data_IF_508201808870
#
_entry.id   IF_508201808870
#
_cell.length_a   1.000
_cell.length_b   1.000
_cell.length_c   1.000
_cell.angle_alpha   90.00
_cell.angle_beta   90.00
_cell.angle_gamma   90.00
#
_symmetry.space_group_name_H-M   'P 1'
#
loop_
_entity.id
_entity.type
_entity.pdbx_description
1 polymer ?
#
# COMPACT_ATOMS: atom_id res chain seq x y z
N UNK A 1 68.14 6.55 -6.30
CA UNK A 1 67.65 7.38 -4.85
C UNK A 1 68.78 7.75 -4.18
N UNK A 2 70.30 7.07 -4.44
CA UNK A 2 71.30 6.88 -3.59
C UNK A 2 71.66 8.70 -3.95
N UNK A 3 71.90 9.26 -4.73
CA UNK A 3 72.29 10.30 -5.09
C UNK A 3 72.54 11.86 -4.52
N UNK A 4 71.35 11.74 -3.52
CA UNK A 4 71.24 12.93 -2.93
C UNK A 4 71.55 12.86 -1.60
N UNK A 5 72.20 11.67 -1.00
CA UNK A 5 72.85 11.45 0.35
C UNK A 5 74.29 12.09 0.48
N UNK A 6 74.70 12.38 -1.01
CA UNK A 6 76.25 12.98 -1.31
C UNK A 6 76.31 13.82 0.15
N UNK A 7 75.69 14.75 0.53
CA UNK A 7 75.69 16.24 0.83
C UNK A 7 75.29 15.57 2.48
N UNK A 8 75.92 15.34 3.33
CA UNK A 8 75.52 14.84 5.05
C UNK A 8 75.85 16.12 5.28
N UNK A 9 75.88 16.29 6.85
CA UNK A 9 76.14 17.52 7.64
C UNK A 9 77.58 16.96 7.87
N UNK A 10 78.26 16.02 7.99
CA UNK A 10 79.65 15.22 7.88
C UNK A 10 80.45 15.85 6.60
N UNK A 11 79.84 15.97 5.50
CA UNK A 11 80.55 16.48 4.58
C UNK A 11 80.64 18.10 4.06
N UNK A 12 79.76 18.74 4.88
CA UNK A 12 79.69 20.27 5.44
C UNK A 12 80.73 20.56 6.02
N UNK A 13 80.98 19.72 7.38
CA UNK A 13 81.90 20.04 8.12
C UNK A 13 83.26 19.70 7.82
N UNK A 14 83.36 18.99 6.54
CA UNK A 14 85.05 18.54 6.21
C UNK A 14 85.27 19.23 4.92
N UNK A 15 84.68 20.22 4.10
CA UNK A 15 84.44 21.01 3.27
C UNK A 15 85.77 22.39 3.30
N UNK A 16 87.16 22.03 2.51
CA UNK A 16 87.92 23.12 2.75
C UNK A 16 87.75 23.67 1.83
N UNK A 17 87.97 25.00 1.69
CA UNK A 17 87.52 26.47 0.99
C UNK A 17 89.28 26.73 0.37
N UNK A 18 89.71 27.29 -0.83
CA UNK A 18 90.93 28.23 -0.87
C UNK A 18 90.84 29.32 -0.57
N UNK A 19 92.06 30.23 0.01
CA UNK A 19 92.16 31.35 0.31
C UNK A 19 92.77 32.13 -0.83
N UNK A 20 92.12 33.18 -0.69
CA UNK A 20 92.19 34.33 -1.51
C UNK A 20 92.67 35.55 -1.08
N UNK A 21 93.20 36.88 -1.60
CA UNK A 21 93.78 37.94 -0.68
C UNK A 21 92.78 38.71 -0.90
N UNK A 22 91.47 39.05 -0.78
CA UNK A 22 90.38 39.65 -0.35
C UNK A 22 89.44 38.81 -0.22
N UNK A 23 89.52 37.38 0.64
CA UNK A 23 88.35 36.38 0.68
C UNK A 23 87.69 36.85 2.68
N UNK A 24 86.83 35.96 2.47
CA UNK A 24 86.09 35.61 3.82
C UNK A 24 86.87 35.24 4.98
N UNK A 25 86.80 36.00 5.86
CA UNK A 25 87.65 35.54 6.97
C UNK A 25 87.43 33.62 7.29
N UNK A 26 88.22 33.06 7.70
CA UNK A 26 88.08 31.41 7.64
C UNK A 26 87.41 30.96 8.93
N UNK A 27 87.58 31.66 10.22
CA UNK A 27 86.79 31.78 11.58
C UNK A 27 85.56 31.93 11.36
N UNK A 28 85.13 32.75 10.97
CA UNK A 28 83.50 33.24 10.33
C UNK A 28 82.85 32.46 9.85
N UNK A 29 83.48 32.00 8.74
CA UNK A 29 82.94 30.84 7.89
C UNK A 29 83.14 29.86 8.39
N UNK A 30 83.62 29.01 9.00
CA UNK A 30 83.51 27.39 10.06
C UNK A 30 82.73 27.73 11.19
N UNK A 31 82.97 28.95 11.61
CA UNK A 31 81.47 29.23 12.43
C UNK A 31 79.96 28.42 11.86
N UNK A 32 80.35 29.57 10.83
CA UNK A 32 78.80 29.17 9.94
C UNK A 32 78.04 27.81 9.24
N UNK A 33 79.69 26.84 8.81
CA UNK A 33 79.82 25.88 8.73
C UNK A 33 79.16 24.78 9.92
N UNK A 34 79.59 25.00 11.08
CA UNK A 34 79.43 24.26 12.17
C UNK A 34 77.40 24.26 12.27
N UNK A 35 77.40 25.54 12.36
CA UNK A 35 75.55 26.02 12.30
C UNK A 35 75.07 25.38 11.28
N UNK A 36 75.52 25.39 9.89
CA UNK A 36 74.54 25.14 9.04
C UNK A 36 74.81 23.09 9.10
N UNK A 37 75.64 22.76 9.49
CA UNK A 37 75.90 21.52 9.62
C UNK A 37 74.78 20.77 10.51
N UNK A 38 74.68 21.44 11.89
CA UNK A 38 73.63 21.16 12.83
C UNK A 38 72.08 21.31 12.40
N UNK A 39 71.99 22.43 11.54
CA UNK A 39 70.70 21.95 11.00
C UNK A 39 70.24 21.75 9.73
N UNK A 40 71.55 21.46 9.39
CA UNK A 40 71.10 20.62 8.46
C UNK A 40 70.46 18.89 8.51
N UNK A 41 71.74 18.62 9.69
CA UNK A 41 71.37 16.76 10.96
C UNK A 41 69.75 17.42 11.38
N UNK A 42 69.45 18.07 12.19
CA UNK A 42 68.21 18.37 12.27
C UNK A 42 67.00 18.61 11.59
N UNK A 43 67.35 18.92 10.36
CA UNK A 43 66.45 19.20 8.71
C UNK A 43 66.22 17.62 8.43
N UNK A 44 67.22 16.97 8.40
CA UNK A 44 67.27 15.77 7.89
C UNK A 44 66.82 14.29 8.85
N UNK A 45 66.74 14.88 10.50
CA UNK A 45 66.36 13.68 10.99
C UNK A 45 64.54 13.98 11.29
N UNK A 46 63.99 15.47 11.68
CA UNK A 46 63.21 15.72 11.21
C UNK A 46 62.16 15.30 9.83
N UNK A 47 62.93 15.13 8.79
CA UNK A 47 62.67 14.65 7.65
C UNK A 47 62.12 13.26 7.57
N UNK A 48 62.95 12.61 8.17
CA UNK A 48 62.69 10.95 8.20
C UNK A 48 61.94 10.81 9.55
N UNK A 49 61.19 11.42 10.33
CA UNK A 49 60.64 11.30 11.35
C UNK A 49 58.95 11.55 10.66
N UNK A 50 59.57 12.81 9.26
CA UNK A 50 57.96 13.50 8.99
C UNK A 50 57.49 12.01 7.84
N UNK A 51 58.36 11.56 7.27
CA UNK A 51 58.44 10.64 6.32
C UNK A 51 58.08 9.10 6.54
N UNK A 52 58.36 8.46 7.96
CA UNK A 52 57.80 7.61 8.61
C UNK A 52 56.52 7.38 8.94
N UNK A 53 56.11 9.26 9.62
CA UNK A 53 54.62 9.24 9.80
C UNK A 53 53.70 9.23 8.96
N UNK A 54 54.24 9.74 7.22
CA UNK A 54 53.63 10.09 6.25
C UNK A 54 53.15 8.35 6.12
N UNK A 55 54.32 7.82 6.07
CA UNK A 55 53.92 6.32 5.76
C UNK A 55 52.98 5.42 6.06
N UNK A 56 53.37 5.51 7.37
CA UNK A 56 52.30 5.55 8.68
C UNK A 56 51.08 5.71 8.52
N UNK A 57 50.64 6.46 8.65
CA UNK A 57 49.19 7.31 7.95
C UNK A 57 48.57 6.97 6.90
N UNK A 58 49.57 6.41 5.73
CA UNK A 58 49.50 5.70 4.82
C UNK A 58 48.83 4.74 4.91
N UNK A 59 49.38 4.23 5.29
CA UNK A 59 49.16 2.49 5.51
C UNK A 59 47.92 2.13 6.56
N UNK A 60 47.90 2.90 7.57
CA UNK A 60 46.44 2.80 8.37
C UNK A 60 45.14 3.32 7.05
N UNK A 61 45.23 4.44 7.06
CA UNK A 61 44.44 4.80 6.10
C UNK A 61 44.33 4.14 4.46
N UNK A 62 44.67 2.82 4.41
CA UNK A 62 44.72 1.93 3.33
C UNK A 62 44.23 0.70 3.92
N UNK A 63 44.33 0.33 4.95
CA UNK A 63 43.77 -0.88 5.56
C UNK A 63 42.20 -0.41 6.14
N UNK A 64 42.03 0.72 6.82
CA UNK A 64 40.22 1.55 7.23
C UNK A 64 39.65 1.54 5.86
N UNK A 65 40.55 2.13 4.54
CA UNK A 65 39.62 2.11 3.36
C UNK A 65 39.18 0.69 3.39
N UNK A 66 40.20 -0.28 3.17
CA UNK A 66 40.11 -1.98 2.56
C UNK A 66 38.89 -2.74 3.58
N UNK A 67 38.75 -2.10 4.49
CA UNK A 67 37.90 -2.89 5.76
C UNK A 67 36.47 -2.43 5.35
N UNK A 68 36.56 -1.02 5.27
CA UNK A 68 35.50 -0.27 5.12
C UNK A 68 34.92 -1.04 3.60
N UNK A 69 35.46 -0.60 2.72
CA UNK A 69 34.77 -1.54 1.51
C UNK A 69 34.51 -2.79 1.77
N UNK A 70 35.11 -3.85 2.24
CA UNK A 70 34.82 -5.29 3.03
C UNK A 70 32.89 -4.86 3.15
N UNK A 71 33.22 -4.09 4.55
CA UNK A 71 31.85 -3.94 5.34
C UNK A 71 30.51 -3.62 4.52
N UNK A 72 31.43 -2.73 3.30
CA UNK A 72 30.05 -2.39 2.68
C UNK A 72 29.34 -3.68 1.67
N UNK A 73 30.72 -4.59 0.71
CA UNK A 73 30.51 -5.37 0.13
C UNK A 73 29.47 -6.59 0.78
N UNK A 74 29.37 -6.69 2.11
CA UNK A 74 29.13 -7.36 3.02
C UNK A 74 27.87 -7.16 3.23
N UNK A 75 27.33 -5.92 3.27
CA UNK A 75 26.46 -5.20 3.69
C UNK A 75 25.14 -5.50 2.75
N UNK A 76 26.39 -4.99 1.33
CA UNK A 76 25.71 -5.17 -0.06
C UNK A 76 24.89 -6.63 -0.23
N UNK A 77 25.85 -7.74 -0.01
CA UNK A 77 25.08 -9.34 -0.55
C UNK A 77 24.44 -9.25 1.01
N UNK A 78 24.34 -8.97 1.60
CA UNK A 78 23.28 -9.23 2.76
C UNK A 78 22.07 -8.87 3.05
N UNK A 79 22.17 -7.53 2.11
CA UNK A 79 20.54 -6.65 1.64
C UNK A 79 20.03 -7.18 0.48
N UNK A 80 20.75 -7.90 -0.58
CA UNK A 80 20.17 -8.49 -1.72
C UNK A 80 19.97 -10.04 -1.38
N UNK A 81 20.14 -10.56 -0.10
CA UNK A 81 20.11 -12.04 0.54
C UNK A 81 18.88 -11.82 1.18
N UNK A 82 18.36 -10.74 1.61
CA UNK A 82 17.36 -10.33 2.49
C UNK A 82 16.21 -9.94 1.47
N UNK A 83 16.65 -9.21 0.69
CA UNK A 83 15.44 -8.93 -0.65
C UNK A 83 15.17 -10.19 -1.08
N UNK A 84 15.98 -10.78 -1.56
CA UNK A 84 15.24 -11.92 -2.17
C UNK A 84 14.48 -13.33 -1.23
N UNK A 85 15.26 -13.32 0.13
CA UNK A 85 14.12 -13.72 0.83
C UNK A 85 12.63 -13.55 0.95
N UNK A 86 12.54 -11.59 1.48
CA UNK A 86 11.42 -11.34 1.26
C UNK A 86 10.99 -11.81 -0.13
N UNK A 87 11.12 -11.24 -1.38
CA UNK A 87 10.32 -11.98 -2.57
C UNK A 87 10.11 -13.64 -2.72
N UNK A 88 10.56 -14.32 -1.81
CA UNK A 88 10.41 -15.86 -1.92
C UNK A 88 9.41 -15.79 -0.88
N UNK A 89 9.31 -15.45 0.47
CA UNK A 89 8.10 -15.42 1.06
C UNK A 89 7.46 -14.84 0.98
N UNK A 90 6.90 -13.63 0.18
CA UNK A 90 5.73 -13.04 -0.35
C UNK A 90 5.12 -13.87 -1.58
N UNK A 91 6.30 -14.36 -1.73
CA UNK A 91 5.16 -15.56 -3.55
C UNK A 91 4.94 -16.61 -2.67
N UNK A 92 5.55 -17.55 -1.79
CA UNK A 92 5.49 -18.40 -1.09
C UNK A 92 3.57 -18.20 -0.18
N UNK A 93 3.47 -17.04 0.65
CA UNK A 93 2.59 -16.67 1.11
C UNK A 93 1.68 -15.98 0.12
N UNK A 94 1.66 -16.06 -0.68
CA UNK A 94 0.41 -15.03 -2.18
C UNK A 94 0.61 -16.57 -2.74
N UNK A 95 0.61 -17.64 -3.08
CA UNK A 95 0.44 -19.19 -3.38
C UNK A 95 0.02 -19.74 -2.14
N UNK A 96 0.11 -19.64 -1.10
CA UNK A 96 -0.60 -20.26 0.15
C UNK A 96 -2.05 -19.72 0.06
N UNK A 97 -2.19 -18.01 0.27
CA UNK A 97 -3.01 -17.41 0.24
C UNK A 97 -3.82 -17.74 -0.87
N UNK A 98 -3.49 -18.09 -2.05
CA UNK A 98 -4.78 -18.71 -3.46
C UNK A 98 -4.96 -19.70 -3.22
N UNK A 99 -3.92 -20.64 -2.57
CA UNK A 99 -4.67 -22.11 -2.81
C UNK A 99 -5.75 -22.15 -1.25
N UNK A 100 -5.37 -21.29 -0.09
CA UNK A 100 -6.63 -21.25 0.88
C UNK A 100 -8.06 -20.51 0.57
N UNK A 101 -7.82 -19.47 -0.31
CA UNK A 101 -9.15 -19.00 -0.91
C UNK A 101 -9.97 -20.49 -2.00
N UNK A 102 -8.96 -20.96 -2.71
CA UNK A 102 -9.69 -21.65 -3.52
C UNK A 102 -10.24 -23.05 -2.79
N UNK A 103 -9.46 -23.28 -1.18
CA UNK A 103 -10.22 -24.26 -0.83
C UNK A 103 -11.30 -23.88 0.16
N UNK A 104 -11.42 -22.89 0.53
CA UNK A 104 -12.54 -21.85 1.17
C UNK A 104 -13.72 -21.95 0.44
N UNK A 105 -13.59 -21.29 -0.77
CA UNK A 105 -14.30 -21.43 -2.02
C UNK A 105 -15.26 -22.54 -2.51
N UNK A 106 -14.37 -23.93 -2.42
CA UNK A 106 -14.87 -25.27 -2.80
C UNK A 106 -15.72 -25.43 -1.71
N UNK A 107 -15.33 -25.42 -0.27
CA UNK A 107 -16.34 -25.68 0.68
C UNK A 107 -17.95 -24.90 0.58
N UNK A 108 -17.84 -23.72 0.43
CA UNK A 108 -18.86 -22.51 0.25
C UNK A 108 -19.50 -23.00 -0.74
N UNK A 109 -18.65 -23.36 -1.79
CA UNK A 109 -19.69 -23.89 -3.01
C UNK A 109 -20.53 -25.15 -2.37
N UNK A 110 -19.78 -26.21 -2.07
CA UNK A 110 -20.05 -27.51 -1.26
C UNK A 110 -21.72 -27.26 -0.22
N UNK A 111 -21.34 -26.06 0.40
CA UNK A 111 -22.48 -25.69 1.71
C UNK A 111 -23.54 -25.33 0.83
N UNK A 112 -22.83 -24.48 0.29
CA UNK A 112 -24.66 -23.99 -0.55
C UNK A 112 -25.29 -25.08 -1.58
N UNK A 113 -24.72 -25.73 -2.32
CA UNK A 113 -25.04 -27.01 -2.87
C UNK A 113 -26.47 -27.99 -1.96
N UNK A 114 -25.52 -28.22 -0.61
CA UNK A 114 -26.25 -29.02 0.17
C UNK A 114 -27.64 -28.40 0.32
N UNK A 115 -27.36 -26.84 0.91
CA UNK A 115 -28.47 -25.99 1.00
C UNK A 115 -29.90 -25.96 -0.12
N UNK A 116 -29.37 -26.08 -1.37
CA UNK A 116 -30.38 -26.15 -2.43
C UNK A 116 -30.67 -27.49 -2.66
N UNK A 117 -29.68 -28.17 -2.27
CA UNK A 117 -30.47 -29.94 -2.32
C UNK A 117 -31.85 -29.78 -1.40
N UNK A 118 -31.66 -29.53 -0.09
CA UNK A 118 -32.42 -29.48 1.39
C UNK A 118 -33.70 -28.52 0.44
N UNK A 119 -33.27 -27.32 0.29
CA UNK A 119 -34.33 -26.74 -0.42
C UNK A 119 -35.28 -26.97 -1.72
N UNK A 120 -34.86 -28.01 -2.63
CA UNK A 120 -35.11 -28.58 -3.73
C UNK A 120 -36.26 -29.73 -2.77
N UNK A 121 -35.61 -30.53 -2.07
CA UNK A 121 -36.34 -32.08 -0.90
C UNK A 121 -37.67 -31.21 -0.52
N UNK A 122 -37.54 -30.11 0.13
CA UNK A 122 -38.53 -29.22 0.93
C UNK A 122 -39.76 -28.98 0.26
N UNK A 123 -39.33 -28.00 -1.11
CA UNK A 123 -40.31 -27.60 -2.39
C UNK A 123 -40.93 -28.87 -2.77
N UNK A 124 -39.82 -30.03 -3.57
CA UNK A 124 -40.78 -31.43 -3.22
C UNK A 124 -42.17 -31.90 -2.60
N UNK A 125 -41.72 -32.00 -1.35
CA UNK A 125 -42.42 -32.43 -0.02
C UNK A 125 -43.79 -31.27 -0.06
N UNK A 126 -43.40 -30.26 0.02
CA UNK A 126 -44.70 -29.18 0.43
C UNK A 126 -45.78 -28.65 -0.53
N UNK A 127 -44.87 -29.38 -2.51
CA UNK A 127 -46.10 -29.76 -3.23
C UNK A 127 -46.93 -30.65 -3.21
N UNK A 128 -46.21 -32.22 -2.39
CA UNK A 128 -47.04 -33.33 -2.29
C UNK A 128 -47.93 -33.15 -1.29
N UNK A 129 -47.76 -32.00 -0.24
CA UNK A 129 -48.61 -31.55 0.82
C UNK A 129 -50.12 -30.67 0.15
N UNK A 130 -49.08 -29.71 -1.23
CA UNK A 130 -50.48 -29.23 -1.48
C UNK A 130 -51.16 -30.06 -2.27
N UNK A 131 -51.17 -31.01 -2.61
CA UNK A 131 -51.26 -31.33 -4.00
C UNK A 131 -52.24 -32.77 -3.06
N UNK A 132 -51.92 -33.20 -2.12
CA UNK A 132 -52.97 -34.32 -1.25
C UNK A 132 -54.09 -33.17 -0.14
N UNK A 133 -53.45 -31.85 -0.24
CA UNK A 133 -54.89 -30.52 0.63
C UNK A 133 -55.57 -31.00 -0.65
N UNK A 134 -55.07 -30.87 -1.62
CA UNK A 134 -56.24 -30.50 -3.52
C UNK A 134 -57.51 -31.78 -3.43
N UNK A 135 -56.39 -32.75 -3.85
CA UNK A 135 -57.24 -33.84 -3.43
C UNK A 135 -58.36 -34.25 -2.04
N UNK A 136 -58.07 -33.75 -1.22
CA UNK A 136 -58.85 -33.49 0.28
C UNK A 136 -60.63 -32.54 -0.05
N UNK A 137 -59.69 -31.82 -0.25
CA UNK A 137 -60.89 -30.74 -0.77
C UNK A 137 -62.39 -31.21 -1.99
N UNK A 138 -61.15 -31.86 -2.89
CA UNK A 138 -62.18 -32.02 -4.09
C UNK A 138 -62.81 -33.51 -3.43
N UNK A 139 -62.83 -34.92 -2.51
CA UNK A 139 -63.18 -35.30 -2.42
C UNK A 139 -64.36 -35.04 -1.07
N UNK A 140 -63.62 -33.97 -0.50
CA UNK A 140 -65.07 -33.52 0.40
C UNK A 140 -65.90 -32.76 -0.28
N UNK A 141 -65.55 -32.59 -1.89
CA UNK A 141 -66.97 -31.89 -2.51
C UNK A 141 -67.19 -32.36 -3.03
N UNK A 142 -67.00 -33.87 -3.73
CA UNK A 142 -67.91 -35.08 -4.23
C UNK A 142 -68.80 -35.93 -3.60
N UNK A 143 -68.12 -35.42 -2.32
CA UNK A 143 -69.03 -36.52 -0.87
C UNK A 143 -70.53 -35.55 -0.50
N UNK A 144 -70.27 -34.17 -0.92
CA UNK A 144 -71.22 -32.81 -0.79
C UNK A 144 -72.18 -32.91 -1.82
N UNK A 145 -71.76 -33.03 -2.91
CA UNK A 145 -72.67 -33.45 -4.03
C UNK A 145 -73.36 -34.63 -4.01
N UNK A 146 -72.83 -36.13 -3.85
CA UNK A 146 -73.18 -37.40 -3.59
C UNK A 146 -74.63 -37.07 -2.43
N UNK A 147 -74.10 -36.94 -1.10
CA UNK A 147 -75.31 -36.21 -0.41
C UNK A 147 -76.28 -35.22 -0.48
N UNK A 148 -76.38 -33.96 -1.84
CA UNK A 148 -77.13 -33.72 -2.22
C UNK A 148 -78.03 -34.41 -3.41
N UNK A 149 -77.49 -35.09 -3.86
CA UNK A 149 -77.89 -36.22 -5.06
C UNK A 149 -79.05 -36.85 -3.90
N UNK A 150 -78.28 -37.49 -3.23
CA UNK A 150 -79.24 -38.45 -1.86
C UNK A 150 -80.47 -37.96 -1.42
N UNK A 151 -79.73 -36.17 -1.37
CA UNK A 151 -81.61 -34.99 -0.69
C UNK A 151 -82.38 -35.42 -1.74
N UNK A 152 -81.95 -35.01 -3.06
CA UNK A 152 -82.49 -34.93 -3.97
C UNK A 152 -83.52 -36.11 -4.78
N UNK A 153 -83.01 -37.65 -4.49
CA UNK A 153 -83.62 -38.37 -4.67
C UNK A 153 -84.85 -38.79 -3.55
N UNK A 154 -84.67 -38.48 -2.13
CA UNK A 154 -85.45 -38.32 -0.82
C UNK A 154 -86.82 -37.63 -1.58
N UNK A 155 -86.26 -36.29 -2.20
CA UNK A 155 -87.62 -35.34 -2.29
C UNK A 155 -88.12 -35.54 -3.18
N UNK A 156 -88.32 -36.41 -4.54
CA UNK A 156 -88.71 -36.55 -5.93
C UNK A 156 -89.76 -37.76 -5.92
N UNK A 157 -89.69 -38.38 -4.34
CA UNK A 157 -91.44 -39.04 -4.23
C UNK A 157 -92.44 -38.33 -4.25
N UNK A 158 -92.71 -37.00 -3.98
CA UNK A 158 -93.19 -36.14 -3.50
C UNK A 158 -93.94 -34.87 -3.81
N UNK A 159 -93.95 -34.78 -4.76
CA UNK A 159 -94.61 -33.48 -5.99
C UNK A 159 -94.50 -33.50 -7.27
N UNK A 160 -96.33 -33.57 -7.31
CA UNK A 160 -97.23 -33.42 -8.91
C UNK A 160 -96.72 -31.49 -8.75
N UNK A 161 -96.55 -31.26 -10.06
CA UNK A 161 -96.59 -30.11 -10.14
C UNK A 161 -97.74 -29.93 -11.11
N UNK A 162 -99.12 -29.45 -10.25
CA UNK A 162 -99.43 -28.93 -11.42
C UNK A 162 -99.64 -28.23 -12.34
N UNK A 163 -100.04 -28.78 -13.79
CA UNK A 163 -100.00 -27.32 -15.11
C UNK A 163 -101.11 -26.45 -14.30
N UNK A 164 -100.06 -25.25 -15.10
CA UNK A 164 -101.12 -24.15 -14.88
C UNK A 164 -101.13 -23.87 -16.51
N UNK A 165 -102.01 -23.92 -16.96
CA UNK A 165 -103.17 -23.48 -18.38
C UNK A 165 -102.99 -22.10 -17.94
N UNK A 166 -103.06 -21.29 -19.15
CA UNK A 166 -102.99 -20.25 -19.49
C UNK A 166 -104.26 -19.32 -18.88
N UNK A 167 -103.96 -18.20 -18.38
CA UNK A 167 -104.55 -17.29 -18.77
C UNK A 167 -103.79 -15.64 -18.83
N UNK A 168 -103.81 -15.42 -19.92
CA UNK A 168 -103.28 -14.11 -20.18
C UNK A 168 -104.61 -12.73 -19.22
N UNK A 169 -103.51 -11.69 -18.82
CA UNK A 169 -104.20 -10.69 -18.71
C UNK A 169 -103.33 -9.22 -18.02
N UNK A 170 -102.88 -8.68 -19.10
CA UNK A 170 -102.51 -6.83 -18.11
C UNK A 170 -101.55 -6.96 -17.41
N UNK A 171 -100.66 -5.52 -17.56
CA UNK A 171 -100.24 -4.96 -18.03
C UNK A 171 -99.12 -3.78 -17.26
N UNK A 172 -97.84 -3.21 -18.25
CA UNK A 172 -97.71 -1.95 -18.43
C UNK A 172 -96.18 -1.82 -18.32
N UNK A 173 -95.81 -1.12 -19.52
CA UNK A 173 -94.98 0.55 -19.80
C UNK A 173 -93.58 -0.37 -20.00
N UNK A 174 -93.53 -0.54 -21.32
CA UNK A 174 -92.14 0.23 -21.67
C UNK A 174 -91.45 1.31 -21.37
N UNK A 175 -90.52 1.48 -20.55
CA UNK A 175 -89.12 2.52 -20.73
C UNK A 175 -88.03 1.92 -20.40
N UNK A 176 -87.34 1.81 -20.93
CA UNK A 176 -85.54 2.04 -20.81
C UNK A 176 -85.43 3.44 -20.13
N UNK A 177 -84.21 3.79 -19.10
CA UNK A 177 -83.62 4.47 -19.07
C UNK A 177 -81.98 3.93 -18.84
N UNK A 178 -81.00 3.82 -20.01
CA UNK A 178 -79.62 4.42 -19.10
C UNK A 178 -79.54 5.44 -18.24
N UNK A 179 -78.41 4.65 -17.24
CA UNK A 179 -77.59 5.73 -16.66
C UNK A 179 -76.58 5.26 -15.62
N UNK A 180 -75.34 5.42 -16.36
CA UNK A 180 -74.10 5.56 -15.34
C UNK A 180 -74.11 6.26 -13.98
N UNK A 181 -73.41 5.85 -13.19
CA UNK A 181 -72.78 6.51 -11.78
C UNK A 181 -72.44 5.66 -10.44
N UNK A 182 -71.20 5.78 -10.59
CA UNK A 182 -69.98 6.68 -9.69
C UNK A 182 -70.14 6.16 -8.49
N UNK A 183 -68.90 5.64 -7.82
CA UNK A 183 -68.99 5.35 -6.51
C UNK A 183 -69.45 6.21 -4.92
N UNK A 184 -68.83 5.94 -4.24
CA UNK A 184 -68.85 6.11 -2.83
C UNK A 184 -68.22 5.09 -2.22
N UNK A 185 -67.47 5.20 -1.30
CA UNK A 185 -67.85 4.29 -0.12
C UNK A 185 -67.80 5.29 1.66
N UNK A 186 -68.39 4.58 2.16
CA UNK A 186 -67.39 4.59 3.58
C UNK A 186 -67.08 3.41 4.36
N UNK A 187 -66.22 3.01 4.74
CA UNK A 187 -65.90 2.84 5.91
C UNK A 187 -66.57 1.89 7.01
N UNK A 188 -66.18 0.90 7.33
CA UNK A 188 -65.95 0.56 9.07
C UNK A 188 -64.92 -0.97 9.15
N UNK A 189 -64.56 -0.70 9.81
CA UNK A 189 -63.84 -2.50 10.50
C UNK A 189 -64.61 -2.96 11.41
N UNK A 190 -64.24 -4.09 12.09
CA UNK A 190 -63.63 -4.94 12.73
C UNK A 190 -62.32 -5.59 12.80
N UNK A 191 -61.26 -5.54 13.42
CA UNK A 191 -60.19 -6.32 13.80
C UNK A 191 -60.71 -7.32 14.58
N UNK A 192 -59.89 -8.48 13.90
CA UNK A 192 -60.09 -9.66 14.39
C UNK A 192 -58.05 -10.19 14.08
N UNK A 193 -57.57 -11.10 15.16
CA UNK A 193 -56.17 -11.14 15.48
C UNK A 193 -56.06 -12.26 14.93
N UNK A 194 -55.03 -12.58 13.71
CA UNK A 194 -54.39 -13.67 13.77
C UNK A 194 -52.66 -13.36 14.22
N UNK A 195 -52.53 -14.07 15.02
CA UNK A 195 -51.24 -14.22 15.45
C UNK A 195 -49.69 -15.41 14.76
N UNK A 196 -48.98 -14.20 13.96
CA UNK A 196 -47.75 -15.25 13.47
C UNK A 196 -46.96 -15.46 14.72
N UNK A 197 -47.42 -16.42 14.74
CA UNK A 197 -45.71 -17.58 15.97
C UNK A 197 -44.21 -17.27 15.01
N UNK A 198 -43.55 -16.51 15.97
CA UNK A 198 -41.89 -16.86 15.82
C UNK A 198 -40.87 -17.03 14.63
N UNK A 199 -40.58 -16.54 14.48
CA UNK A 199 -39.65 -16.96 13.75
C UNK A 199 -38.43 -16.33 14.31
N UNK A 200 -37.56 -17.29 14.48
CA UNK A 200 -36.17 -16.78 15.62
C UNK A 200 -35.27 -16.72 15.46
N UNK A 201 -34.84 -15.63 14.50
CA UNK A 201 -33.56 -15.68 14.05
C UNK A 201 -32.55 -15.86 15.05
N UNK A 202 -32.00 -16.60 15.31
CA UNK A 202 -30.45 -16.60 16.41
C UNK A 202 -29.38 -15.46 15.76
N UNK A 203 -29.50 -14.90 16.66
CA UNK A 203 -28.22 -14.11 16.51
C UNK A 203 -27.07 -14.86 17.16
N UNK A 204 -26.26 -15.02 16.75
CA UNK A 204 -25.09 -15.37 16.45
C UNK A 204 -24.16 -14.18 16.26
N UNK A 205 -24.01 -13.08 16.73
CA UNK A 205 -22.76 -12.15 16.74
C UNK A 205 -21.51 -12.89 16.90
N UNK A 206 -20.81 -13.43 16.20
CA UNK A 206 -19.46 -13.12 16.14
C UNK A 206 -18.47 -12.72 14.45
N UNK A 207 -18.10 -11.52 14.80
CA UNK A 207 -17.12 -11.30 13.89
C UNK A 207 -16.97 -11.18 12.15
N UNK A 208 -18.29 -10.35 11.77
CA UNK A 208 -18.50 -9.77 10.39
C UNK A 208 -17.58 -8.51 10.40
N UNK A 209 -16.73 -7.98 10.99
CA UNK A 209 -16.11 -6.83 10.92
C UNK A 209 -16.04 -5.87 9.81
N UNK A 210 -17.32 -5.03 8.93
CA UNK A 210 -16.95 -4.45 7.76
C UNK A 210 -15.80 -4.14 7.81
N UNK A 211 -14.39 -4.07 7.25
CA UNK A 211 -13.51 -3.28 6.62
C UNK A 211 -14.14 -2.36 5.17
N UNK A 212 -14.89 -1.14 6.01
CA UNK A 212 -15.27 0.10 5.12
C UNK A 212 -14.52 1.36 5.77
N UNK A 213 -13.36 0.95 5.87
CA UNK A 213 -12.22 2.08 6.41
C UNK A 213 -10.57 2.01 5.91
N UNK A 214 -10.58 2.60 4.79
CA UNK A 214 -9.84 3.31 4.65
C UNK A 214 -9.45 4.23 2.51
N UNK A 215 -10.19 3.84 2.28
CA UNK A 215 -10.56 5.16 1.20
C UNK A 215 -10.24 6.09 0.87
N UNK A 216 -10.17 6.84 2.14
CA UNK A 216 -9.50 8.81 2.60
C UNK A 216 -8.39 8.23 2.81
N UNK A 217 -7.25 7.02 3.28
CA UNK A 217 -6.02 7.32 3.12
C UNK A 217 -5.79 6.98 2.28
N UNK A 218 -5.94 6.29 1.41
CA UNK A 218 -5.04 6.49 -0.32
C UNK A 218 -5.12 7.83 -0.83
N UNK A 219 -6.00 8.69 -0.85
CA UNK A 219 -6.21 10.02 -1.30
C UNK A 219 -5.14 10.30 -0.85
N UNK A 220 -4.64 10.15 0.74
CA UNK A 220 -3.93 11.56 0.85
C UNK A 220 -2.55 11.03 0.69
N UNK A 221 -2.26 9.71 0.54
CA UNK A 221 -0.85 9.07 -0.44
C UNK A 221 -0.93 9.66 -1.61
N UNK A 222 -2.16 9.39 -2.09
CA UNK A 222 -1.39 9.66 -3.93
C UNK A 222 -1.27 11.31 -3.74
N UNK A 223 -1.85 12.52 -2.73
CA UNK A 223 -1.44 13.63 -3.03
C UNK A 223 -0.17 14.01 -2.57
N UNK A 224 0.38 13.25 -1.08
CA UNK A 224 1.66 13.11 -0.87
C UNK A 224 2.66 12.29 -1.47
N UNK A 225 2.63 11.87 -3.12
CA UNK A 225 3.43 11.12 -3.58
C UNK A 225 3.40 12.13 -5.21
N UNK A 226 2.24 12.62 -5.57
CA UNK A 226 2.34 14.00 -6.23
C UNK A 226 3.02 15.25 -5.77
N UNK A 227 3.11 15.70 -4.60
CA UNK A 227 3.64 16.44 -4.65
C UNK A 227 5.46 16.31 -4.09
N UNK A 228 5.53 15.01 -3.75
CA UNK A 228 7.33 14.81 -3.75
C UNK A 228 7.84 14.38 -5.05
N UNK A 229 7.09 14.41 -6.42
CA UNK A 229 7.29 13.53 -7.55
C UNK A 229 7.77 15.32 -8.27
N UNK A 230 6.86 16.43 -7.94
CA UNK A 230 6.51 17.74 -8.91
C UNK A 230 7.87 18.00 -7.76
N UNK A 231 8.05 17.84 -6.27
CA UNK A 231 9.38 18.76 -6.00
C UNK A 231 10.82 17.79 -6.59
N UNK A 232 10.64 16.72 -6.34
CA UNK A 232 12.00 15.91 -7.71
C UNK A 232 12.31 16.38 -8.57
N UNK A 233 11.17 16.44 -9.60
CA UNK A 233 11.36 16.79 -11.19
C UNK A 233 11.70 18.49 -10.89
N UNK A 234 11.52 19.23 -9.95
CA UNK A 234 11.92 20.75 -9.34
C UNK A 234 12.79 20.75 -9.50
N UNK A 235 13.57 20.16 -8.23
CA UNK A 235 14.69 20.25 -7.73
C UNK A 235 15.91 19.85 -8.75
N UNK A 236 15.77 18.46 -9.59
CA UNK A 236 16.31 18.00 -10.79
C UNK A 236 16.49 19.16 -11.88
N UNK A 237 15.69 20.17 -12.34
CA UNK A 237 15.77 20.69 -12.83
C UNK A 237 16.38 22.10 -12.78
N UNK A 238 15.64 22.38 -11.63
CA UNK A 238 17.05 23.33 -10.64
C UNK A 238 18.80 22.99 -10.83
N UNK A 239 18.87 21.55 -10.20
CA UNK A 239 20.10 21.20 -10.61
C UNK A 239 21.09 21.27 -12.03
N UNK A 240 20.24 20.53 -12.74
CA UNK A 240 21.07 20.89 -14.40
C UNK A 240 20.77 22.58 -14.62
N UNK A 241 19.89 23.25 -14.22
CA UNK A 241 20.23 24.93 -14.17
C UNK A 241 21.54 25.46 -13.74
N UNK A 242 21.42 25.01 -12.94
CA UNK A 242 22.73 25.30 -12.01
C UNK A 242 24.25 24.69 -12.66
N UNK A 243 24.05 23.55 -12.87
CA UNK A 243 25.59 23.06 -13.48
C UNK A 243 25.56 23.71 -15.01
N UNK A 244 24.62 24.22 -15.55
CA UNK A 244 24.58 25.00 -17.18
C UNK A 244 25.43 26.40 -16.53
N UNK A 245 24.65 26.87 -15.90
CA UNK A 245 25.05 28.30 -15.02
C UNK A 245 26.44 28.27 -14.80
N UNK A 246 26.65 27.73 -14.07
CA UNK A 246 28.22 27.41 -13.13
C UNK A 246 29.19 27.43 -14.06
N UNK A 247 29.08 26.80 -15.46
CA UNK A 247 30.13 26.69 -16.21
C UNK A 247 30.89 27.53 -17.03
N UNK A 248 29.76 28.88 -17.11
CA UNK A 248 29.69 30.22 -18.21
C UNK A 248 30.17 31.32 -16.97
N UNK A 249 30.58 31.11 -16.28
CA UNK A 249 30.72 32.20 -15.14
C UNK A 249 32.11 31.83 -14.42
N UNK A 250 32.81 31.24 -14.83
CA UNK A 250 34.16 31.28 -13.93
C UNK A 250 35.53 32.61 -14.75
N UNK A 251 34.99 33.94 -13.99
CA UNK A 251 35.66 35.09 -14.60
C UNK A 251 36.74 34.52 -13.45
N UNK A 252 37.85 34.85 -13.65
CA UNK A 252 39.38 34.62 -13.06
C UNK A 252 39.06 35.79 -11.61
N UNK A 253 39.07 35.00 -10.32
CA UNK A 253 39.17 35.78 -9.44
C UNK A 253 40.97 36.40 -9.32
N UNK A 254 40.89 37.43 -10.12
CA UNK A 254 42.24 37.65 -8.99
C UNK A 254 42.97 38.15 -8.26
N UNK A 255 43.45 36.54 -7.72
CA UNK A 255 43.88 36.47 -5.98
C UNK A 255 44.71 37.96 -5.71
N UNK A 256 45.05 38.68 -6.03
CA UNK A 256 46.44 39.65 -6.34
C UNK A 256 45.74 41.51 -5.94
N UNK A 257 44.34 41.38 -6.04
CA UNK A 257 43.39 42.22 -5.96
C UNK A 257 43.54 42.73 -4.05
N UNK A 258 43.97 44.68 -4.36
CA UNK A 258 44.54 44.27 -2.77
C UNK A 258 42.99 44.86 -1.74
N UNK A 259 41.89 44.80 -2.30
CA UNK A 259 40.93 45.32 -1.72
C UNK A 259 40.10 44.12 -1.14
N UNK A 260 40.97 42.78 -1.86
CA UNK A 260 39.78 41.90 -1.10
C UNK A 260 40.98 40.82 0.34
N UNK A 261 42.25 41.83 0.39
CA UNK A 261 42.95 41.25 1.51
C UNK A 261 42.35 42.22 2.70
N UNK A 262 42.60 43.71 2.42
CA UNK A 262 42.05 44.36 3.65
C UNK A 262 40.99 44.16 4.55
N UNK A 263 39.59 43.41 3.59
CA UNK A 263 38.68 43.03 4.53
C UNK A 263 38.98 41.85 5.44
N UNK A 264 39.69 41.26 4.77
CA UNK A 264 40.20 39.67 5.41
C UNK A 264 41.11 39.91 6.74
N UNK A 265 41.40 40.96 6.82
CA UNK A 265 42.00 41.30 8.08
C UNK A 265 41.65 42.16 8.85
N UNK A 266 40.77 42.54 9.15
CA UNK A 266 39.77 43.70 9.60
C UNK A 266 39.07 42.93 10.47
N UNK A 267 38.14 42.12 10.03
CA UNK A 267 37.19 41.01 10.70
C UNK A 267 37.75 40.48 12.01
N UNK A 268 39.44 40.33 12.72
CA UNK A 268 39.78 39.65 13.62
C UNK A 268 40.19 40.23 14.53
N UNK A 269 39.73 41.69 15.00
CA UNK A 269 39.75 42.39 15.98
C UNK A 269 38.76 43.33 16.24
N UNK A 270 37.32 42.20 16.94
CA UNK A 270 36.36 42.79 17.86
C UNK A 270 35.71 41.35 18.65
#
# INVERSE_FOLDING_TARGET
>A
MEDLMEKNAEFIRKKEFHIVFKGYKPEEVDKFLDALSAEFDRLARKNRELQESLDKLKFESTVEETDIKKVIQDALVSAHKVAEEIKNQAKKEAEEFVEQRKQFEEKALGELQQKKMKLEESMLVLRGKYDELKDKIRRLLENFNQYISEIDAEYFEGVEYPEKKDSEDLKEDEQAPDQSLTAETPSETPEEAFELEDYKISQERDSGFYFVRDREKEKKEEQKKSETEETTHHIQETEKADESSQKRQRKKIDIANPDIIENFFKASDD
#
